data_IF_516368093292
#
_entry.id   IF_516368093292
#
_cell.length_a   1.000
_cell.length_b   1.000
_cell.length_c   1.000
_cell.angle_alpha   90.00
_cell.angle_beta   90.00
_cell.angle_gamma   90.00
#
_symmetry.space_group_name_H-M   'P 1'
#
loop_
_entity.id
_entity.type
_entity.pdbx_description
1 polymer ?
#
# COMPACT_ATOMS: atom_id res chain seq x y z
N UNK A 1 -14.64 -28.48 19.94
CA UNK A 1 -13.43 -27.30 19.74
C UNK A 1 -14.30 -26.49 19.26
N UNK A 2 -14.40 -25.51 19.73
CA UNK A 2 -14.77 -24.29 19.65
C UNK A 2 -14.68 -23.38 18.21
N UNK A 3 -13.57 -24.45 17.53
CA UNK A 3 -12.80 -23.37 16.27
C UNK A 3 -13.50 -23.33 15.39
N UNK A 4 -13.88 -21.95 15.09
CA UNK A 4 -14.23 -21.35 13.97
C UNK A 4 -13.57 -22.26 12.61
N UNK A 5 -14.51 -22.11 11.43
CA UNK A 5 -13.81 -23.18 9.92
C UNK A 5 -14.13 -21.92 9.34
N UNK A 6 -13.16 -21.02 8.67
CA UNK A 6 -13.69 -20.60 7.80
C UNK A 6 -13.17 -21.23 6.22
N UNK A 7 -13.89 -21.49 5.28
CA UNK A 7 -13.74 -22.05 4.31
C UNK A 7 -14.22 -21.12 2.84
N UNK A 8 -13.37 -20.38 1.92
CA UNK A 8 -13.81 -20.02 0.84
C UNK A 8 -13.46 -20.57 -0.50
N UNK A 9 -14.46 -20.46 -1.15
CA UNK A 9 -14.42 -21.22 -2.37
C UNK A 9 -13.28 -20.68 -3.39
N UNK A 10 -12.79 -21.14 -4.62
CA UNK A 10 -11.65 -20.53 -5.32
C UNK A 10 -12.27 -18.95 -5.86
N UNK A 11 -13.75 -18.86 -6.17
CA UNK A 11 -13.61 -17.84 -6.63
C UNK A 11 -14.02 -16.68 -5.84
N UNK A 12 -14.38 -16.97 -4.04
CA UNK A 12 -14.07 -16.17 -3.34
C UNK A 12 -11.93 -15.91 -2.68
N UNK A 13 -11.48 -17.06 -3.19
CA UNK A 13 -10.02 -16.51 -2.86
C UNK A 13 -9.12 -15.47 -3.77
N UNK A 14 -10.05 -16.05 -5.09
CA UNK A 14 -9.68 -15.21 -6.58
C UNK A 14 -9.97 -13.19 -6.07
N UNK A 15 -11.16 -13.30 -5.57
CA UNK A 15 -11.68 -11.83 -5.74
C UNK A 15 -10.89 -11.04 -3.79
N UNK A 16 -10.24 -11.91 -3.25
CA UNK A 16 -9.92 -11.46 -1.91
C UNK A 16 -8.44 -11.23 -2.63
N UNK A 17 -7.72 -11.90 -3.15
CA UNK A 17 -6.43 -11.91 -3.74
C UNK A 17 -6.26 -10.45 -4.65
N UNK A 18 -7.16 -10.14 -5.19
CA UNK A 18 -7.75 -9.42 -6.43
C UNK A 18 -8.36 -7.88 -5.35
N UNK A 19 -8.84 -8.00 -4.45
CA UNK A 19 -8.70 -6.81 -3.40
C UNK A 19 -7.52 -6.40 -2.87
N UNK A 20 -6.51 -7.28 -2.31
CA UNK A 20 -5.41 -7.00 -2.10
C UNK A 20 -4.52 -6.21 -3.03
N UNK A 21 -4.34 -6.95 -4.26
CA UNK A 21 -3.58 -5.96 -5.30
C UNK A 21 -4.11 -4.69 -5.43
N UNK A 22 -5.79 -4.25 -5.49
CA UNK A 22 -6.11 -2.88 -5.53
C UNK A 22 -5.58 -1.90 -4.26
N UNK A 23 -5.37 -2.61 -2.91
CA UNK A 23 -4.86 -1.72 -1.55
C UNK A 23 -3.60 -1.61 -2.02
N UNK A 24 -2.57 -2.62 -3.05
CA UNK A 24 -1.21 -2.58 -3.07
C UNK A 24 -1.18 -1.07 -4.18
N UNK A 25 -1.79 -1.06 -5.48
CA UNK A 25 -1.80 -0.18 -6.20
C UNK A 25 -2.02 1.42 -5.30
N UNK A 26 -3.25 1.18 -4.64
CA UNK A 26 -3.45 2.40 -4.05
C UNK A 26 -2.52 2.88 -3.12
N UNK A 27 -1.82 1.97 -2.44
CA UNK A 27 -0.59 2.31 -1.68
C UNK A 27 0.81 2.89 -2.32
N UNK A 28 0.75 2.63 -3.83
CA UNK A 28 1.64 3.22 -4.75
C UNK A 28 1.22 4.36 -5.11
N UNK A 29 -0.04 4.82 -5.52
CA UNK A 29 -0.48 5.80 -6.01
C UNK A 29 0.01 6.75 -4.37
N UNK A 30 -0.74 6.76 -3.40
CA UNK A 30 -0.56 7.39 -2.25
C UNK A 30 0.94 7.60 -1.90
N UNK A 31 1.60 6.78 -2.10
CA UNK A 31 3.43 7.14 -2.45
C UNK A 31 4.07 8.08 -2.88
N UNK A 32 3.36 8.00 -4.49
CA UNK A 32 3.43 9.36 -5.33
C UNK A 32 2.73 10.60 -4.65
N UNK A 33 1.75 10.57 -4.20
CA UNK A 33 0.90 11.75 -3.61
C UNK A 33 1.69 12.07 -2.14
N UNK A 34 2.18 11.16 -1.46
CA UNK A 34 3.15 11.84 -0.11
C UNK A 34 4.28 12.74 -0.47
N UNK A 35 5.17 12.17 -1.58
CA UNK A 35 5.80 12.68 -2.32
C UNK A 35 6.01 14.28 -2.28
N UNK A 36 5.17 13.95 -3.59
CA UNK A 36 4.58 16.05 -3.52
C UNK A 36 4.14 16.36 -2.38
N UNK A 37 3.56 16.24 -1.41
CA UNK A 37 3.13 16.52 0.02
C UNK A 37 4.39 16.93 0.89
N UNK A 38 5.49 16.25 0.62
CA UNK A 38 6.93 16.44 1.30
C UNK A 38 7.38 17.49 1.07
N UNK A 39 7.59 17.16 -0.73
CA UNK A 39 8.39 18.69 -1.31
C UNK A 39 7.46 19.99 -1.25
N UNK A 40 6.51 19.56 -1.06
CA UNK A 40 5.67 21.70 -0.69
C UNK A 40 5.71 22.03 0.56
N UNK A 41 6.01 20.81 1.84
CA UNK A 41 6.13 21.17 3.36
C UNK A 41 7.51 21.66 3.26
N UNK A 42 8.59 20.86 2.56
CA UNK A 42 10.25 21.50 2.56
C UNK A 42 10.06 22.50 2.14
N UNK A 43 9.65 22.60 0.86
CA UNK A 43 9.37 23.97 0.29
C UNK A 43 9.11 25.38 1.79
N UNK A 44 8.22 24.99 2.25
CA UNK A 44 6.94 25.56 3.40
C UNK A 44 8.60 26.19 4.27
N UNK A 45 8.90 25.09 4.51
CA UNK A 45 9.76 25.22 5.79
C UNK A 45 10.81 26.07 5.19
N UNK A 46 11.08 25.96 4.12
CA UNK A 46 12.98 26.46 3.93
C UNK A 46 12.04 28.10 3.70
N UNK A 47 11.11 28.54 2.97
CA UNK A 47 10.26 29.39 2.63
C UNK A 47 10.51 30.22 4.34
N UNK A 48 10.22 29.78 5.09
CA UNK A 48 9.82 30.58 6.51
C UNK A 48 11.35 30.28 7.25
N UNK A 49 12.25 29.64 7.02
CA UNK A 49 13.97 29.62 7.74
C UNK A 49 14.40 30.82 6.66
N UNK A 50 13.88 30.78 5.72
CA UNK A 50 14.61 31.69 4.94
C UNK A 50 14.34 33.36 5.76
N UNK A 51 13.06 33.20 6.10
CA UNK A 51 12.16 34.63 6.51
C UNK A 51 13.04 35.04 8.08
N UNK A 52 13.23 33.99 8.74
CA UNK A 52 13.83 33.90 9.70
C UNK A 52 15.37 34.35 9.67
N UNK A 53 15.84 34.30 8.53
CA UNK A 53 17.40 34.77 8.46
C UNK A 53 17.34 35.95 8.40
N UNK A 54 16.52 36.40 6.86
CA UNK A 54 16.44 37.95 6.87
C UNK A 54 15.92 38.46 7.34
N UNK A 55 14.65 38.43 7.89
CA UNK A 55 13.95 39.64 8.77
C UNK A 55 14.42 39.33 10.08
N UNK A 56 14.22 41.21 10.43
CA UNK A 56 14.22 41.32 12.45
C UNK A 56 13.08 40.95 12.73
N UNK A 57 12.73 40.16 13.85
CA UNK A 57 11.55 39.84 14.35
C UNK A 57 11.35 40.52 15.48
N UNK A 58 10.91 41.71 15.60
CA UNK A 58 11.03 42.80 16.81
C UNK A 58 10.13 42.21 18.00
N UNK A 59 9.13 41.47 17.80
CA UNK A 59 8.12 41.42 19.11
C UNK A 59 7.61 39.92 19.25
N UNK A 60 7.38 39.41 20.22
CA UNK A 60 7.03 38.13 20.64
C UNK A 60 6.06 37.92 20.09
N UNK A 61 4.87 38.36 19.42
CA UNK A 61 3.90 38.04 18.39
C UNK A 61 4.63 37.61 17.67
N UNK A 62 5.28 38.33 16.92
CA UNK A 62 5.69 37.82 15.31
C UNK A 62 6.60 36.42 15.45
N UNK A 63 7.65 36.57 16.26
CA UNK A 63 7.92 35.65 16.90
C UNK A 63 7.53 33.92 17.35
N UNK A 64 6.39 34.01 17.83
CA UNK A 64 4.97 33.05 18.45
C UNK A 64 4.57 32.03 16.97
N UNK A 65 4.12 33.75 16.15
CA UNK A 65 3.81 33.14 14.88
C UNK A 65 4.77 32.14 14.23
N UNK A 66 5.54 32.46 13.90
CA UNK A 66 6.95 31.98 13.13
C UNK A 66 6.69 30.35 13.55
N UNK A 67 7.07 30.14 15.06
CA UNK A 67 7.58 29.14 15.79
C UNK A 67 6.68 28.23 15.60
N UNK A 68 4.69 28.76 15.43
CA UNK A 68 3.68 27.56 15.68
C UNK A 68 3.81 27.09 14.26
N UNK A 69 4.28 27.96 13.17
CA UNK A 69 4.51 28.01 11.53
C UNK A 69 5.37 26.52 10.96
N UNK A 70 6.25 26.47 11.79
CA UNK A 70 7.48 25.97 11.80
C UNK A 70 7.26 24.61 12.38
N UNK A 71 6.48 24.61 13.83
CA UNK A 71 6.48 23.51 14.67
C UNK A 71 4.84 22.61 13.88
N UNK A 72 4.64 22.99 13.40
CA UNK A 72 3.25 22.49 12.36
C UNK A 72 3.75 22.38 11.44
N UNK A 73 4.19 22.60 10.50
CA UNK A 73 4.97 21.85 9.65
C UNK A 73 6.04 20.80 9.59
N UNK A 74 7.00 20.92 10.58
CA UNK A 74 7.83 19.85 10.88
C UNK A 74 6.71 18.53 11.34
N UNK A 75 5.67 19.34 12.17
CA UNK A 75 4.88 17.91 12.64
C UNK A 75 4.29 17.33 11.48
N UNK A 76 3.80 17.85 10.15
CA UNK A 76 3.13 17.59 9.02
C UNK A 76 4.08 16.77 8.48
N UNK A 77 5.31 16.93 8.53
CA UNK A 77 6.56 16.13 7.67
C UNK A 77 6.56 15.01 8.08
N UNK A 78 6.40 14.93 9.92
CA UNK A 78 7.14 13.55 10.29
C UNK A 78 5.88 12.47 10.10
N UNK A 79 4.73 13.20 10.10
CA UNK A 79 3.40 12.16 9.59
C UNK A 79 3.35 11.45 8.28
N UNK A 80 3.91 13.08 7.09
CA UNK A 80 4.25 12.16 5.80
C UNK A 80 4.93 11.40 5.71
N UNK A 81 6.32 11.39 6.51
CA UNK A 81 7.33 10.38 6.46
C UNK A 81 6.87 9.22 7.03
N UNK A 82 6.47 9.05 8.13
CA UNK A 82 6.12 7.96 9.30
C UNK A 82 4.95 7.08 7.71
N UNK A 83 4.14 7.66 7.17
CA UNK A 83 2.99 6.85 6.48
C UNK A 83 4.10 6.19 4.97
N UNK A 84 5.05 7.13 4.50
CA UNK A 84 5.46 6.57 3.51
C UNK A 84 6.38 5.69 4.13
N UNK A 85 7.10 5.53 5.08
CA UNK A 85 7.98 4.30 5.76
C UNK A 85 6.62 2.88 5.93
N UNK A 86 6.16 3.48 6.64
CA UNK A 86 5.13 1.87 6.36
C UNK A 86 5.09 1.49 4.57
N UNK A 87 4.31 2.63 4.02
CA UNK A 87 4.19 2.53 2.84
C UNK A 87 5.01 1.36 1.90
N UNK A 88 6.44 2.15 2.05
CA UNK A 88 7.67 1.38 1.54
C UNK A 88 8.24 0.31 2.20
N UNK A 89 7.86 -0.09 3.06
CA UNK A 89 8.39 -1.56 3.91
C UNK A 89 7.72 -2.49 3.31
N UNK A 90 6.13 -2.30 2.93
CA UNK A 90 5.32 -3.43 2.38
C UNK A 90 5.45 -3.38 0.80
N UNK A 91 5.54 -2.01 0.17
CA UNK A 91 6.13 -2.04 -1.00
C UNK A 91 7.48 -2.76 -1.35
N UNK A 92 8.31 -2.76 -0.80
CA UNK A 92 9.93 -3.26 -0.89
C UNK A 92 9.67 -4.98 -0.94
N UNK A 93 8.75 -5.54 0.13
CA UNK A 93 8.74 -6.96 0.30
C UNK A 93 7.49 -7.68 -0.37
N UNK A 94 7.35 -6.93 -1.00
CA UNK A 94 5.72 -7.71 -1.91
C UNK A 94 6.41 -7.20 -3.49
N UNK A 95 6.15 -8.16 -4.13
CA UNK A 95 5.89 -8.18 -5.36
C UNK A 95 4.58 -7.93 -5.97
N UNK A 96 3.90 -6.85 -5.89
CA UNK A 96 2.64 -6.66 -6.64
C UNK A 96 2.23 -6.80 -7.60
N UNK A 97 2.91 -7.40 -8.75
CA UNK A 97 2.41 -8.05 -10.09
C UNK A 97 1.85 -9.24 -9.57
N UNK A 98 2.25 -10.13 -8.77
CA UNK A 98 1.21 -10.94 -8.39
C UNK A 98 -0.10 -11.12 -8.40
N UNK A 99 -0.91 -9.89 -7.61
CA UNK A 99 -1.86 -9.44 -7.54
C UNK A 99 -2.55 -9.19 -8.73
N UNK A 100 -2.09 -8.89 -10.13
CA UNK A 100 -2.39 -8.00 -11.27
C UNK A 100 -3.29 -9.13 -11.78
N UNK A 101 -4.54 -8.44 -12.39
CA UNK A 101 -5.68 -9.28 -12.99
C UNK A 101 -5.16 -9.91 -13.87
N UNK A 102 -4.20 -10.01 -14.32
CA UNK A 102 -3.58 -10.91 -15.71
C UNK A 102 -3.35 -12.32 -14.81
N UNK A 103 -2.39 -12.59 -14.02
CA UNK A 103 -1.79 -13.29 -13.36
C UNK A 103 -3.15 -14.31 -12.82
N UNK A 104 -4.54 -13.49 -11.88
CA UNK A 104 -4.92 -13.96 -11.60
C UNK A 104 -5.84 -14.63 -12.44
N UNK A 105 -6.31 -14.52 -13.27
CA UNK A 105 -7.01 -14.89 -14.81
C UNK A 105 -5.94 -16.05 -15.37
N UNK A 106 -4.54 -15.89 -15.34
CA UNK A 106 -3.93 -17.12 -15.72
C UNK A 106 -4.40 -18.67 -14.51
N UNK A 107 -4.36 -18.30 -13.17
CA UNK A 107 -4.75 -19.23 -12.66
C UNK A 107 -6.28 -19.69 -12.61
N UNK A 108 -7.17 -19.02 -12.91
CA UNK A 108 -8.38 -19.59 -13.11
C UNK A 108 -8.35 -20.16 -14.36
N UNK A 109 -7.39 -19.51 -15.43
CA UNK A 109 -7.33 -20.39 -16.63
C UNK A 109 -6.79 -22.01 -16.54
N UNK A 110 -5.96 -21.67 -15.37
CA UNK A 110 -5.16 -23.34 -15.12
C UNK A 110 -6.29 -24.16 -14.60
N UNK A 111 -7.08 -23.47 -14.04
CA UNK A 111 -7.88 -24.32 -13.32
C UNK A 111 -9.23 -24.78 -14.01
N UNK A 112 -9.73 -23.99 -15.13
CA UNK A 112 -10.95 -24.14 -16.01
C UNK A 112 -10.17 -25.73 -16.86
N UNK A 113 -8.95 -25.40 -17.28
CA UNK A 113 -8.52 -26.56 -17.82
C UNK A 113 -7.85 -27.28 -17.55
N UNK A 114 -8.36 -27.79 -16.02
CA UNK A 114 -7.62 -28.90 -15.42
C UNK A 114 -8.51 -29.84 -15.76
N UNK A 115 -7.62 -31.52 -15.94
CA UNK A 115 -8.18 -32.84 -16.09
C UNK A 115 -8.19 -33.16 -14.62
N UNK A 116 -9.26 -34.18 -14.60
CA UNK A 116 -9.25 -34.54 -12.79
C UNK A 116 -9.09 -36.37 -13.27
N UNK A 117 -8.53 -36.63 -12.75
CA UNK A 117 -8.54 -38.27 -12.73
C UNK A 117 -9.15 -39.27 -11.12
N UNK A 118 -9.47 -39.75 -11.28
CA UNK A 118 -10.62 -40.79 -10.46
C UNK A 118 -9.55 -41.65 -10.19
N UNK A 119 -9.16 -41.62 -9.08
CA UNK A 119 -8.14 -42.76 -8.46
C UNK A 119 -8.92 -44.12 -8.21
N UNK A 120 -9.91 -44.28 -7.37
CA UNK A 120 -10.89 -45.47 -7.32
C UNK A 120 -10.95 -45.59 -8.97
N UNK A 121 -11.43 -45.21 -9.92
CA UNK A 121 -11.63 -45.83 -11.23
C UNK A 121 -10.24 -46.52 -11.87
N UNK A 122 -9.08 -45.50 -11.53
CA UNK A 122 -7.94 -46.16 -11.97
C UNK A 122 -7.65 -47.34 -11.38
N UNK A 123 -7.82 -47.41 -9.98
CA UNK A 123 -7.33 -48.87 -9.46
C UNK A 123 -8.18 -49.80 -9.98
N UNK A 124 -9.27 -49.70 -10.56
CA UNK A 124 -10.19 -50.99 -11.61
C UNK A 124 -9.92 -50.83 -12.82
N UNK A 125 -8.44 -50.50 -13.37
CA UNK A 125 -8.32 -50.20 -14.43
C UNK A 125 -9.03 -49.29 -15.34
N UNK A 126 -9.85 -48.40 -14.97
CA UNK A 126 -10.50 -47.96 -15.79
C UNK A 126 -9.82 -46.57 -16.65
N UNK A 127 -10.08 -46.17 -17.67
CA UNK A 127 -9.26 -44.53 -18.35
C UNK A 127 -9.34 -43.78 -17.25
N UNK A 128 -8.61 -43.33 -17.41
CA UNK A 128 -8.33 -41.71 -16.54
C UNK A 128 -8.86 -41.12 -17.58
N UNK A 129 -9.73 -39.83 -17.24
CA UNK A 129 -10.19 -38.55 -17.81
C UNK A 129 -9.31 -37.40 -17.71
#
# INVERSE_FOLDING_TARGET
SSRMEIQYSVKQWIERFGSCGEVLQEAEKRKAELNDELIEVDQECSDILHIIEIEDIKDLYGGWILYKKVKELRQKRRTIKDEMIVIDNVLEKIDTKIFQRENIESVINKLANRKYYCRVVKNEKQPTQ
#
